data_IF_834320679605
#
_entry.id   IF_834320679605
#
_cell.length_a   1.000
_cell.length_b   1.000
_cell.length_c   1.000
_cell.angle_alpha   90.00
_cell.angle_beta   90.00
_cell.angle_gamma   90.00
#
_symmetry.space_group_name_H-M   'P 1'
#
loop_
_entity.id
_entity.type
_entity.pdbx_description
1 polymer ?
#
# COMPACT_ATOMS: atom_id res chain seq x y z
N UNK A 1 2.65 -14.94 64.25
CA UNK A 1 3.58 -14.48 63.74
C UNK A 1 4.06 -14.58 62.36
N UNK A 2 5.41 -15.60 62.52
CA UNK A 2 5.47 -16.22 61.15
C UNK A 2 4.90 -16.67 60.05
N UNK A 3 3.74 -17.34 60.33
CA UNK A 3 2.79 -17.46 59.45
C UNK A 3 2.17 -16.17 58.27
N UNK A 4 1.82 -15.08 58.85
CA UNK A 4 1.54 -14.07 58.52
C UNK A 4 2.75 -13.29 57.46
N UNK A 5 3.97 -13.11 58.25
CA UNK A 5 4.88 -13.04 57.54
C UNK A 5 4.89 -13.81 56.07
N UNK A 6 4.65 -15.07 55.77
CA UNK A 6 5.17 -15.91 54.82
C UNK A 6 3.63 -15.58 53.80
N UNK A 7 2.71 -14.88 54.23
CA UNK A 7 1.53 -14.40 53.33
C UNK A 7 1.85 -13.50 52.48
N UNK A 8 2.48 -12.65 53.08
CA UNK A 8 2.69 -11.03 52.64
C UNK A 8 3.88 -11.37 52.12
N UNK A 9 4.59 -11.88 52.22
CA UNK A 9 5.72 -11.97 51.45
C UNK A 9 5.48 -12.40 49.66
N UNK A 10 4.70 -13.97 49.99
CA UNK A 10 4.09 -14.58 48.89
C UNK A 10 2.98 -13.25 47.77
N UNK A 11 2.11 -13.00 48.81
CA UNK A 11 1.61 -11.70 47.77
C UNK A 11 2.36 -10.60 47.18
N UNK A 12 3.14 -10.20 47.85
CA UNK A 12 4.73 -9.23 47.47
C UNK A 12 5.38 -9.99 46.19
N UNK A 13 5.55 -10.72 46.33
CA UNK A 13 6.19 -11.52 44.81
C UNK A 13 5.38 -11.98 43.65
N UNK A 14 3.79 -11.89 43.80
CA UNK A 14 3.06 -12.36 42.66
C UNK A 14 2.68 -11.27 42.70
N UNK A 15 2.70 -9.69 42.80
CA UNK A 15 2.28 -8.33 42.42
C UNK A 15 3.34 -8.03 41.68
N UNK A 16 4.53 -7.98 41.78
CA UNK A 16 5.80 -8.02 41.38
C UNK A 16 5.75 -8.93 40.09
N UNK A 17 5.70 -10.40 39.89
CA UNK A 17 5.32 -11.12 38.91
C UNK A 17 4.08 -10.11 37.72
N UNK A 18 3.15 -9.77 38.13
CA UNK A 18 2.78 -9.39 37.46
C UNK A 18 2.88 -7.79 37.04
N UNK A 19 3.40 -7.43 37.62
CA UNK A 19 3.82 -5.81 36.62
C UNK A 19 4.98 -5.97 35.59
N UNK A 20 5.79 -7.18 35.39
CA UNK A 20 6.66 -7.37 34.31
C UNK A 20 6.25 -7.49 32.95
N UNK A 21 4.51 -8.41 33.03
CA UNK A 21 3.88 -9.27 31.99
C UNK A 21 3.44 -7.64 31.51
N UNK A 22 3.34 -6.71 30.87
CA UNK A 22 2.61 -5.87 30.13
C UNK A 22 3.52 -4.75 29.65
N UNK A 23 4.55 -4.78 29.35
CA UNK A 23 5.30 -3.85 28.59
C UNK A 23 4.38 -4.11 26.88
N UNK A 24 4.13 -3.22 26.49
CA UNK A 24 2.94 -3.34 25.05
C UNK A 24 4.08 -2.46 24.29
N UNK A 25 4.90 -3.60 23.34
CA UNK A 25 5.95 -3.35 22.84
C UNK A 25 5.42 -3.02 21.08
N UNK A 26 5.39 -1.72 20.51
CA UNK A 26 4.50 -1.27 19.45
C UNK A 26 5.88 -1.75 18.05
N UNK A 27 5.04 -2.36 17.43
CA UNK A 27 5.96 -2.82 16.24
C UNK A 27 6.19 -1.58 15.24
N UNK A 28 7.42 -1.44 14.87
CA UNK A 28 8.41 -0.92 13.60
C UNK A 28 7.87 -0.79 12.82
N UNK A 29 7.26 0.05 11.54
CA UNK A 29 6.67 0.32 10.56
C UNK A 29 8.04 1.11 9.73
N UNK A 30 7.64 0.27 8.55
CA UNK A 30 8.16 0.81 7.36
C UNK A 30 7.89 1.56 6.38
N UNK A 31 8.40 2.84 6.39
CA UNK A 31 7.49 3.91 5.09
C UNK A 31 8.60 3.89 3.85
N UNK A 32 7.91 3.92 2.97
CA UNK A 32 7.57 4.08 1.79
C UNK A 32 8.77 5.45 1.66
N UNK A 33 9.73 5.67 1.05
CA UNK A 33 10.56 7.08 0.88
C UNK A 33 10.24 7.67 -0.25
N UNK A 34 10.27 8.96 -0.56
CA UNK A 34 10.55 9.62 -2.00
C UNK A 34 11.48 9.03 -2.97
N UNK A 35 12.52 9.25 -2.47
CA UNK A 35 13.38 8.20 -3.24
C UNK A 35 13.31 7.00 -3.68
N UNK A 36 12.54 6.19 -3.01
CA UNK A 36 12.24 4.86 -3.81
C UNK A 36 11.21 4.69 -4.95
N UNK A 37 10.20 5.12 -4.03
CA UNK A 37 8.97 6.22 -5.07
C UNK A 37 9.17 6.48 -6.45
N UNK A 38 10.37 7.86 -6.29
CA UNK A 38 10.95 7.62 -7.80
C UNK A 38 11.12 6.60 -8.78
N UNK A 39 12.22 5.42 -8.09
CA UNK A 39 12.70 4.67 -8.91
C UNK A 39 11.93 3.88 -9.20
N UNK A 40 11.03 3.14 -8.67
CA UNK A 40 9.49 2.52 -8.68
C UNK A 40 8.57 3.45 -9.80
N UNK A 41 8.39 4.59 -9.94
CA UNK A 41 7.97 5.29 -11.00
C UNK A 41 8.60 5.35 -12.29
N UNK A 42 10.02 5.63 -12.02
CA UNK A 42 10.94 4.99 -13.56
C UNK A 42 10.47 3.84 -13.92
N UNK A 43 11.07 2.63 -13.26
CA UNK A 43 10.23 1.66 -13.57
C UNK A 43 9.20 1.56 -14.65
N UNK A 44 8.14 2.07 -13.82
CA UNK A 44 6.45 1.78 -14.77
C UNK A 44 6.44 2.54 -15.85
N UNK A 45 7.33 4.09 -15.63
CA UNK A 45 7.82 4.87 -17.09
C UNK A 45 8.31 4.20 -18.30
N UNK A 46 9.44 3.37 -17.80
CA UNK A 46 10.19 2.82 -19.10
C UNK A 46 9.25 1.74 -19.68
N UNK A 47 8.45 1.41 -18.81
CA UNK A 47 7.64 -0.19 -19.61
C UNK A 47 6.18 0.63 -19.88
N UNK A 48 6.57 1.99 -19.24
CA UNK A 48 5.18 2.50 -20.32
C UNK A 48 5.97 3.09 -21.59
N UNK A 49 6.58 3.66 -21.94
CA UNK A 49 7.64 4.23 -22.82
C UNK A 49 7.48 2.79 -24.19
N UNK A 50 7.74 1.98 -23.84
CA UNK A 50 8.09 0.75 -24.60
C UNK A 50 6.90 0.37 -25.29
N UNK A 51 5.79 0.58 -24.36
CA UNK A 51 4.61 0.04 -25.07
C UNK A 51 4.13 1.19 -25.98
N UNK A 52 4.61 2.24 -25.86
CA UNK A 52 4.25 3.69 -26.46
C UNK A 52 2.64 3.93 -25.75
N UNK A 53 2.60 3.73 -24.36
CA UNK A 53 1.86 3.92 -23.72
C UNK A 53 1.24 5.25 -23.03
N UNK A 54 0.48 6.29 -23.08
CA UNK A 54 0.40 7.54 -22.64
C UNK A 54 -0.42 7.40 -21.32
N UNK A 55 -0.06 7.68 -20.38
CA UNK A 55 -0.38 7.15 -19.53
C UNK A 55 0.24 8.22 -17.57
N UNK A 56 -0.94 8.37 -16.72
CA UNK A 56 -0.56 8.81 -15.12
C UNK A 56 0.33 7.47 -14.81
N UNK A 57 1.36 8.04 -13.67
CA UNK A 57 2.13 7.06 -12.53
C UNK A 57 1.73 8.09 -11.27
N UNK A 58 0.89 7.08 -10.51
CA UNK A 58 1.21 7.82 -9.30
C UNK A 58 1.46 6.80 -8.08
N UNK A 59 2.04 6.74 -7.30
CA UNK A 59 2.87 6.27 -5.94
C UNK A 59 1.82 7.24 -4.95
N UNK A 60 1.81 5.92 -3.58
CA UNK A 60 1.23 6.55 -2.61
C UNK A 60 1.87 6.06 -1.32
N UNK A 61 1.59 6.12 0.01
CA UNK A 61 2.02 5.80 1.08
C UNK A 61 1.01 4.74 1.39
N UNK A 62 1.29 3.65 2.34
CA UNK A 62 0.51 2.79 2.59
C UNK A 62 -1.13 3.09 3.36
N UNK A 63 -0.88 5.07 3.79
CA UNK A 63 -2.21 4.99 4.15
C UNK A 63 -3.23 5.95 2.96
N UNK A 64 -2.38 5.62 1.96
CA UNK A 64 -3.15 6.73 0.66
C UNK A 64 -2.96 7.69 0.20
N UNK A 65 -2.17 8.76 1.01
CA UNK A 65 -1.21 9.91 0.19
C UNK A 65 -0.70 9.32 -0.64
N UNK A 66 -0.29 10.80 -1.04
CA UNK A 66 0.40 10.96 -2.38
C UNK A 66 1.87 11.83 -2.03
N UNK A 67 2.75 10.46 -2.66
CA UNK A 67 4.37 10.56 -2.99
C UNK A 67 4.66 11.04 -3.81
N UNK A 68 4.00 10.78 -5.39
CA UNK A 68 4.80 10.92 -6.36
C UNK A 68 3.66 11.35 -7.47
N UNK A 69 3.40 11.69 -8.41
CA UNK A 69 2.78 12.15 -9.84
C UNK A 69 3.78 12.05 -10.76
N UNK A 70 3.74 11.58 -12.09
CA UNK A 70 3.97 11.83 -13.35
C UNK A 70 2.93 11.28 -14.18
N UNK A 71 2.85 12.53 -14.85
CA UNK A 71 1.80 12.54 -16.45
C UNK A 71 2.71 12.66 -17.59
N UNK A 72 2.28 11.66 -18.06
CA UNK A 72 3.53 11.63 -20.02
C UNK A 72 2.56 12.38 -20.23
N UNK A 73 3.05 12.76 -21.41
CA UNK A 73 2.59 13.80 -22.26
C UNK A 73 1.26 13.04 -23.38
N UNK A 74 0.66 13.44 -23.87
CA UNK A 74 -0.57 13.00 -24.32
C UNK A 74 -1.68 12.35 -23.85
N UNK A 75 -1.46 12.33 -22.40
CA UNK A 75 -2.11 11.45 -21.57
C UNK A 75 -3.53 12.53 -20.84
N UNK A 76 -4.77 11.41 -21.13
CA UNK A 76 -5.85 12.37 -21.24
C UNK A 76 -5.83 12.76 -19.56
N UNK A 77 -6.34 14.08 -19.51
CA UNK A 77 -6.30 15.19 -18.23
C UNK A 77 -7.68 13.89 -16.85
N UNK A 78 -8.46 13.60 -17.02
CA UNK A 78 -9.30 12.77 -16.40
C UNK A 78 -8.34 11.59 -15.66
N UNK A 79 -7.08 11.16 -16.54
CA UNK A 79 -6.46 9.78 -15.28
C UNK A 79 -5.80 10.42 -14.51
N UNK A 80 -5.43 11.41 -14.40
CA UNK A 80 -4.85 12.16 -13.07
C UNK A 80 -5.83 11.91 -11.65
N UNK A 81 -6.97 12.04 -11.47
CA UNK A 81 -7.88 11.63 -10.72
C UNK A 81 -8.19 9.77 -10.46
N UNK A 82 -8.23 9.30 -11.49
CA UNK A 82 -7.98 7.87 -11.76
C UNK A 82 -6.96 6.84 -10.83
N UNK A 83 -6.03 7.36 -11.34
CA UNK A 83 -4.88 7.13 -11.18
C UNK A 83 -4.46 6.94 -9.61
N UNK A 84 -4.92 8.34 -9.43
CA UNK A 84 -4.62 8.67 -7.58
C UNK A 84 -5.52 7.87 -6.86
N UNK A 85 -7.00 7.22 -7.37
CA UNK A 85 -8.03 6.84 -7.11
C UNK A 85 -7.33 4.96 -6.99
N UNK A 86 -6.86 4.94 -7.94
CA UNK A 86 -6.69 3.30 -7.77
C UNK A 86 -4.99 2.93 -7.05
N UNK A 87 -4.33 3.82 -7.46
CA UNK A 87 -3.03 4.24 -5.91
C UNK A 87 -3.68 3.72 -4.90
N UNK A 88 -4.53 4.59 -4.36
CA UNK A 88 -5.05 4.85 -3.10
C UNK A 88 -5.75 2.79 -2.73
N UNK A 89 -6.56 2.82 -3.66
CA UNK A 89 -7.50 1.42 -3.30
C UNK A 89 -6.57 0.79 -2.86
N UNK A 90 -5.36 0.50 -3.62
CA UNK A 90 -4.68 -0.28 -3.83
C UNK A 90 -3.86 -0.46 -2.29
N UNK A 91 -3.23 0.75 -1.96
CA UNK A 91 -2.62 1.08 -0.72
C UNK A 91 -3.44 0.25 0.50
N UNK A 92 -4.32 1.35 0.53
CA UNK A 92 -5.76 1.07 2.10
C UNK A 92 -6.25 -0.31 1.93
N UNK A 93 -6.88 -1.16 1.01
CA UNK A 93 -7.15 -2.02 0.76
C UNK A 93 -6.14 -3.10 0.90
N UNK A 94 -5.04 -2.79 0.71
CA UNK A 94 -3.86 -3.85 0.60
C UNK A 94 -3.68 -5.06 -0.22
N UNK A 95 -4.56 -4.78 -1.31
CA UNK A 95 -4.98 -5.89 -2.39
C UNK A 95 -5.03 -5.00 -4.22
N UNK A 96 -5.01 -5.36 -5.08
CA UNK A 96 -5.19 -4.97 -5.98
C UNK A 96 -5.92 -4.16 -6.70
N UNK A 97 -6.84 -3.31 -7.36
CA UNK A 97 -7.92 -2.73 -7.40
C UNK A 97 -8.65 -3.27 -8.01
N UNK A 98 -8.34 -4.07 -9.43
CA UNK A 98 -9.41 -4.86 -9.65
C UNK A 98 -9.63 -5.94 -8.89
N UNK A 99 -9.37 -6.52 -7.98
CA UNK A 99 -9.72 -7.13 -7.42
C UNK A 99 -11.64 -6.81 -6.75
N UNK A 100 -11.82 -5.28 -6.93
CA UNK A 100 -13.38 -4.32 -5.96
C UNK A 100 -13.56 -4.40 -7.73
N UNK A 101 -12.86 -4.17 -8.95
CA UNK A 101 -13.95 -4.15 -10.37
C UNK A 101 -14.31 -5.21 -10.49
N UNK A 102 -13.38 -6.48 -10.35
CA UNK A 102 -14.26 -7.99 -10.47
C UNK A 102 -15.45 -7.90 -9.44
N UNK A 103 -15.12 -7.86 -7.98
CA UNK A 103 -16.61 -8.04 -7.19
C UNK A 103 -17.92 -6.82 -7.69
N UNK A 104 -17.61 -5.87 -8.07
CA UNK A 104 -18.97 -5.18 -9.28
C UNK A 104 -18.99 -5.78 -10.41
N UNK A 105 -18.44 -6.43 -11.27
CA UNK A 105 -18.63 -6.87 -12.99
C UNK A 105 -19.58 -8.10 -12.20
N UNK A 106 -19.14 -8.95 -11.14
CA UNK A 106 -19.77 -9.85 -10.57
C UNK A 106 -20.94 -10.07 -9.25
N UNK A 107 -21.53 -8.63 -9.85
CA UNK A 107 -22.58 -8.42 -9.70
C UNK A 107 -22.65 -7.57 -7.59
N UNK A 108 -21.54 -7.96 -6.92
CA UNK A 108 -21.42 -6.80 -5.97
C UNK A 108 -21.07 -5.68 -5.26
N UNK A 109 -22.30 -5.32 -6.30
CA UNK A 109 -22.36 -3.41 -6.59
C UNK A 109 -21.89 -2.38 -4.84
N UNK A 110 -22.23 -3.31 -3.99
CA UNK A 110 -21.64 -2.58 -2.59
C UNK A 110 -20.85 -2.19 -2.60
N UNK A 111 -19.44 -2.76 -3.37
CA UNK A 111 -18.21 -2.64 -3.35
C UNK A 111 -17.85 -1.09 -4.13
N UNK A 112 -19.27 -0.28 -4.43
CA UNK A 112 -18.80 0.76 -5.09
C UNK A 112 -19.09 1.93 -3.83
N UNK A 113 -19.57 1.50 -2.63
CA UNK A 113 -19.90 2.27 -1.32
C UNK A 113 -18.56 2.74 -0.31
N UNK A 114 -17.55 1.25 -0.97
CA UNK A 114 -16.40 1.00 -0.13
C UNK A 114 -15.72 2.68 0.07
N UNK A 115 -15.49 3.34 1.22
CA UNK A 115 -14.60 4.66 1.42
C UNK A 115 -13.45 4.84 0.80
N UNK A 116 -12.91 5.58 0.04
CA UNK A 116 -12.08 5.64 -0.45
C UNK A 116 -11.48 4.66 -1.62
N UNK A 117 -12.50 4.00 -2.11
CA UNK A 117 -11.94 2.66 -3.40
C UNK A 117 -12.52 3.45 -4.66
N UNK A 118 -11.37 3.43 -5.26
CA UNK A 118 -11.62 3.58 -6.64
C UNK A 118 -11.76 2.31 -7.90
N UNK A 119 -12.63 1.23 -7.85
CA UNK A 119 -12.62 -0.42 -7.84
C UNK A 119 -12.64 0.00 -9.81
N UNK A 120 -10.93 -0.04 -9.96
CA UNK A 120 -10.92 0.49 -11.51
C UNK A 120 -9.40 -0.66 -11.10
N UNK A 121 -9.21 -1.44 -12.46
CA UNK A 121 -7.81 -2.21 -12.31
C UNK A 121 -6.81 -0.99 -12.64
N UNK A 122 -5.73 -1.18 -12.49
CA UNK A 122 -4.63 -0.78 -12.75
C UNK A 122 -3.57 -0.10 -11.13
N UNK A 123 -4.03 -0.38 -10.16
CA UNK A 123 -3.66 -0.02 -8.66
C UNK A 123 -3.24 -1.31 -8.42
N UNK A 124 -1.73 -1.46 -7.57
CA UNK A 124 -1.17 -2.24 -7.01
C UNK A 124 -0.28 -2.35 -6.11
N UNK A 125 -0.52 -3.07 -4.79
CA UNK A 125 0.57 -3.06 -3.68
C UNK A 125 1.80 -2.90 -3.80
N UNK A 126 2.42 -2.16 -2.97
CA UNK A 126 3.98 -2.42 -3.05
C UNK A 126 4.51 -2.70 -1.94
N UNK A 127 4.97 -4.25 -2.35
CA UNK A 127 5.09 -4.95 -1.11
C UNK A 127 6.81 -5.03 -0.55
N UNK A 128 7.29 -4.79 0.53
CA UNK A 128 8.46 -4.76 1.23
C UNK A 128 8.58 -5.98 2.46
N UNK A 129 9.45 -7.04 2.38
CA UNK A 129 9.21 -7.63 3.45
C UNK A 129 7.79 -8.22 4.10
N UNK A 130 7.02 -8.68 2.49
CA UNK A 130 5.86 -9.29 2.89
C UNK A 130 4.85 -8.31 3.68
N UNK A 131 5.27 -6.69 3.84
CA UNK A 131 4.08 -5.92 4.30
C UNK A 131 3.69 -4.85 3.02
N UNK A 132 2.33 -4.90 3.36
CA UNK A 132 2.26 -3.20 2.17
C UNK A 132 3.14 -1.67 2.60
N UNK A 133 3.54 -1.00 1.86
CA UNK A 133 4.47 -0.30 2.36
C UNK A 133 4.15 0.98 1.38
N UNK A 134 3.08 0.97 0.63
CA UNK A 134 2.44 1.82 -0.47
C UNK A 134 1.80 1.12 -1.60
N UNK A 135 1.49 2.10 -2.51
CA UNK A 135 1.22 1.47 -3.83
C UNK A 135 1.86 2.35 -4.56
N UNK A 136 0.83 1.69 -6.18
CA UNK A 136 1.16 2.14 -7.55
C UNK A 136 -0.09 2.32 -8.09
N UNK A 137 -0.75 3.34 -8.65
CA UNK A 137 -1.76 3.39 -9.81
C UNK A 137 -1.01 3.98 -11.19
N UNK A 138 -1.44 3.04 -12.20
CA UNK A 138 -1.50 3.41 -13.94
C UNK A 138 -2.87 4.09 -14.25
N UNK A 139 -2.88 4.76 -14.93
CA UNK A 139 -4.21 5.17 -15.66
C UNK A 139 -3.65 5.91 -17.20
N UNK A 140 -5.20 5.61 -17.77
CA UNK A 140 -4.17 5.99 -19.48
C UNK A 140 -5.31 5.44 -20.84
N UNK A 141 -4.82 4.12 -20.42
CA UNK A 141 -4.51 2.61 -21.43
C UNK A 141 -5.47 1.96 -21.30
N UNK A 142 -5.84 0.82 -21.50
CA UNK A 142 -6.51 0.11 -21.28
C UNK A 142 -6.39 -0.40 -19.50
N UNK A 143 -7.47 -0.79 -18.95
CA UNK A 143 -7.15 -1.77 -17.74
C UNK A 143 -6.00 -2.66 -17.56
N UNK A 144 -5.90 -3.75 -18.36
CA UNK A 144 -5.17 -4.68 -18.42
C UNK A 144 -3.38 -4.07 -18.79
N UNK A 145 -3.53 -3.28 -19.56
CA UNK A 145 -2.14 -2.76 -19.99
C UNK A 145 -1.53 -1.34 -18.42
N UNK A 146 -2.68 -0.60 -18.02
CA UNK A 146 -2.46 -0.06 -17.19
C UNK A 146 -1.77 -1.05 -15.72
N UNK A 147 -2.98 -1.76 -15.36
CA UNK A 147 -2.21 -2.89 -14.56
C UNK A 147 -0.73 -3.66 -14.95
N UNK A 148 -0.44 -3.70 -16.07
CA UNK A 148 0.83 -4.48 -16.09
C UNK A 148 1.59 -3.27 -16.19
N UNK A 149 2.08 -2.61 -16.46
CA UNK A 149 2.51 -1.44 -16.06
C UNK A 149 2.94 -0.86 -14.58
N UNK A 150 1.48 -0.65 -13.83
CA UNK A 150 1.51 -0.60 -12.62
C UNK A 150 2.84 -2.32 -11.55
N UNK A 151 2.57 -3.14 -12.39
CA UNK A 151 3.12 -4.53 -11.78
C UNK A 151 4.90 -4.71 -12.05
N UNK A 152 5.22 -3.88 -13.33
CA UNK A 152 6.46 -3.55 -13.51
C UNK A 152 6.99 -3.01 -12.30
N UNK A 153 6.27 -1.40 -11.87
CA UNK A 153 6.88 -0.42 -11.16
C UNK A 153 6.51 -1.32 -9.72
N UNK A 154 5.90 -1.56 -9.13
CA UNK A 154 5.64 -2.44 -8.21
C UNK A 154 6.96 -4.15 -7.61
N UNK A 155 7.11 -4.24 -8.54
CA UNK A 155 8.03 -5.52 -8.73
C UNK A 155 9.49 -5.11 -8.77
N UNK A 156 9.85 -3.70 -8.64
CA UNK A 156 11.31 -2.79 -9.00
C UNK A 156 11.46 -2.33 -7.43
N UNK A 157 10.43 -2.76 -6.23
CA UNK A 157 10.77 -1.73 -5.17
C UNK A 157 11.66 -2.59 -4.01
N UNK A 158 11.74 -4.26 -3.92
CA UNK A 158 13.16 -4.53 -3.64
C UNK A 158 14.45 -3.95 -4.18
N UNK A 159 14.48 -3.67 -5.01
CA UNK A 159 16.34 -3.00 -5.73
C UNK A 159 15.79 -1.58 -5.41
N UNK A 160 14.54 -0.43 -5.73
CA UNK A 160 14.82 0.29 -5.41
C UNK A 160 14.88 1.37 -4.26
N UNK A 161 14.64 0.21 -2.87
CA UNK A 161 15.13 0.19 -1.93
C UNK A 161 16.60 -0.18 -0.98
N UNK A 162 16.87 -1.48 -1.70
CA UNK A 162 18.31 -1.72 -1.24
C UNK A 162 19.40 -1.21 -2.03
N UNK A 163 19.28 -0.09 -2.59
CA UNK A 163 20.34 0.81 -3.41
C UNK A 163 19.80 2.24 -2.68
#
# INVERSE_FOLDING_TARGET
MAQMRRIVLIVAALSLYVSIAMKAELPVKKVLTLDAAKKIAAAAEAEAKKRGATVVIVVVDDGGHLLLLERLDDTQVASVEVGIGKARTAAIFRRPSKVFEDQVRDGRVAALALPGATPLQGGVPIVYEGKVIGAIGVSGNTPQEDEDIAKVGAASAAAAIAN
#
